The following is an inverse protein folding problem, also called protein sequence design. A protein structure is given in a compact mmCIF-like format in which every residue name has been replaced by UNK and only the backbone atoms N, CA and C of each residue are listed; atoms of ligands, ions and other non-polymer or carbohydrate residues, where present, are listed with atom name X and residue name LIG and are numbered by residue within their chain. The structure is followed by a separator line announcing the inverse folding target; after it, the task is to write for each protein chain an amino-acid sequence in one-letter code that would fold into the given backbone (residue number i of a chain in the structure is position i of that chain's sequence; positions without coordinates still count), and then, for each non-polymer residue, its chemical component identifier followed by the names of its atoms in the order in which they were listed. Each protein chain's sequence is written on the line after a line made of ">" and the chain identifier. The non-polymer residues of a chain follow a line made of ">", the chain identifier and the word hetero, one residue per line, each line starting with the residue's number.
data_IF_403602008624
#
_entry.id   IF_403602008624
#
_cell.length_a   1.000
_cell.length_b   1.000
_cell.length_c   1.000
_cell.angle_alpha   90.00
_cell.angle_beta   90.00
_cell.angle_gamma   90.00
#
_symmetry.space_group_name_H-M   'P 1'
#
loop_
_entity.id
_entity.type
_entity.pdbx_description
1 polymer ?
#
# COMPACT_ATOMS: atom_id res chain seq x y z
N UNK A 1 -44.64 -29.18 16.43
CA UNK A 1 -44.62 -28.19 14.94
C UNK A 1 -43.32 -27.36 15.35
N UNK A 2 -43.42 -26.73 16.46
CA UNK A 2 -42.38 -25.51 16.38
C UNK A 2 -41.13 -26.15 16.25
N UNK A 3 -40.74 -27.29 16.96
CA UNK A 3 -39.44 -27.31 17.10
C UNK A 3 -38.59 -28.27 15.78
N UNK A 4 -39.88 -28.52 14.84
CA UNK A 4 -39.85 -29.58 13.76
C UNK A 4 -39.55 -28.28 12.94
N UNK A 5 -39.98 -26.98 13.04
CA UNK A 5 -39.66 -26.24 12.17
C UNK A 5 -38.68 -25.63 12.45
N UNK A 6 -37.72 -25.25 13.59
CA UNK A 6 -36.67 -24.74 14.25
C UNK A 6 -35.60 -25.63 13.72
N UNK A 7 -35.76 -26.90 13.55
CA UNK A 7 -34.84 -28.20 13.26
C UNK A 7 -34.86 -27.38 11.74
N UNK A 8 -35.58 -27.65 10.77
CA UNK A 8 -35.79 -27.54 9.49
C UNK A 8 -35.04 -26.38 8.79
N UNK A 9 -35.33 -25.48 9.83
CA UNK A 9 -34.71 -23.65 9.89
C UNK A 9 -33.30 -23.80 9.82
N UNK A 10 -33.11 -24.70 11.15
CA UNK A 10 -31.71 -24.84 11.53
C UNK A 10 -30.65 -25.65 10.07
N UNK A 11 -31.11 -26.68 9.67
CA UNK A 11 -30.59 -27.75 8.41
C UNK A 11 -30.45 -26.46 7.24
N UNK A 12 -31.88 -25.50 7.05
CA UNK A 12 -31.59 -24.85 5.84
C UNK A 12 -30.55 -24.25 5.91
N UNK A 13 -30.47 -23.42 7.28
CA UNK A 13 -29.48 -22.44 7.15
C UNK A 13 -27.46 -23.25 6.95
N UNK A 14 -27.46 -24.63 7.42
CA UNK A 14 -26.13 -25.19 7.65
C UNK A 14 -26.46 -25.79 5.72
N UNK A 15 -26.92 -26.20 5.29
CA UNK A 15 -26.90 -26.12 3.57
C UNK A 15 -26.43 -24.86 2.76
N UNK A 16 -26.69 -23.65 3.36
CA UNK A 16 -26.29 -22.70 2.92
C UNK A 16 -25.02 -22.10 3.49
N UNK A 17 -24.36 -22.91 4.35
CA UNK A 17 -22.75 -22.89 4.82
C UNK A 17 -22.88 -21.55 5.81
N UNK A 18 -24.24 -21.26 6.65
CA UNK A 18 -24.54 -20.44 7.93
C UNK A 18 -25.29 -21.18 9.46
N UNK A 19 -24.67 -20.37 10.19
CA UNK A 19 -25.09 -20.96 11.43
C UNK A 19 -26.54 -20.32 11.77
N UNK A 20 -27.52 -20.85 12.12
CA UNK A 20 -28.65 -20.54 12.51
C UNK A 20 -28.72 -20.09 14.23
N UNK A 21 -28.94 -19.02 14.80
CA UNK A 21 -28.80 -17.94 16.00
C UNK A 21 -29.48 -18.97 17.06
N UNK A 22 -30.23 -20.12 17.12
CA UNK A 22 -30.57 -21.07 17.99
C UNK A 22 -29.33 -22.09 17.96
N UNK A 23 -28.42 -22.56 17.53
CA UNK A 23 -27.74 -23.12 17.24
C UNK A 23 -26.26 -22.86 18.40
N UNK A 24 -26.38 -21.07 17.76
CA UNK A 24 -24.89 -20.77 18.19
C UNK A 24 -25.43 -18.96 18.57
N UNK A 25 -25.67 -18.21 19.64
CA UNK A 25 -26.36 -17.25 19.67
C UNK A 25 -24.78 -16.31 19.86
N UNK A 26 -24.86 -15.08 19.90
CA UNK A 26 -23.73 -13.98 19.50
C UNK A 26 -23.01 -13.85 20.78
N UNK A 27 -23.70 -13.92 21.97
CA UNK A 27 -23.47 -13.52 23.51
C UNK A 27 -22.72 -14.93 23.72
N UNK A 28 -22.94 -16.30 23.40
CA UNK A 28 -22.45 -17.20 23.73
C UNK A 28 -21.22 -17.33 22.65
N UNK A 29 -21.24 -17.08 21.43
CA UNK A 29 -19.90 -17.38 21.00
C UNK A 29 -18.84 -15.75 21.32
N UNK A 30 -19.33 -14.48 21.43
CA UNK A 30 -18.18 -13.53 22.42
C UNK A 30 -17.25 -14.40 23.50
N UNK A 31 -18.56 -15.10 24.41
CA UNK A 31 -18.16 -15.58 25.86
C UNK A 31 -16.64 -17.09 25.29
N UNK A 32 -17.16 -17.90 24.46
CA UNK A 32 -16.29 -18.93 24.22
C UNK A 32 -15.26 -17.92 23.57
N UNK A 33 -15.28 -16.66 22.30
CA UNK A 33 -13.96 -16.39 22.05
C UNK A 33 -12.96 -15.76 23.25
N UNK A 34 -13.58 -14.89 24.34
CA UNK A 34 -12.80 -14.76 25.50
C UNK A 34 -12.15 -16.40 25.92
N UNK A 35 -12.64 -17.01 26.73
CA UNK A 35 -12.46 -17.96 27.24
C UNK A 35 -10.79 -18.71 26.07
N UNK A 36 -11.10 -18.71 24.66
CA UNK A 36 -10.19 -18.86 23.79
C UNK A 36 -9.19 -17.98 23.87
N UNK A 37 -9.15 -16.44 23.78
CA UNK A 37 -8.37 -15.87 24.16
C UNK A 37 -7.00 -15.53 25.35
N UNK A 38 -7.50 -16.70 26.33
CA UNK A 38 -7.27 -16.38 27.33
C UNK A 38 -5.90 -17.38 27.38
N UNK A 39 -5.97 -19.10 26.25
CA UNK A 39 -5.18 -19.99 25.79
C UNK A 39 -4.37 -19.51 25.14
N UNK A 40 -4.40 -19.20 24.44
CA UNK A 40 -3.84 -18.70 22.75
C UNK A 40 -2.20 -18.76 22.97
N UNK A 41 -1.24 -19.32 22.39
CA UNK A 41 -0.10 -19.36 22.21
C UNK A 41 0.66 -18.02 22.40
N UNK A 42 2.18 -18.10 22.76
CA UNK A 42 2.52 -16.73 23.31
C UNK A 42 2.40 -16.31 21.97
N UNK A 43 2.78 -14.84 21.37
CA UNK A 43 2.92 -14.41 20.30
C UNK A 43 2.03 -14.01 19.60
N UNK A 44 0.74 -14.79 19.43
CA UNK A 44 -0.43 -14.79 18.93
C UNK A 44 -1.80 -14.21 19.42
N UNK A 45 -2.49 -13.65 18.39
CA UNK A 45 -3.80 -13.09 19.40
C UNK A 45 -4.83 -13.65 18.15
N UNK A 46 -6.01 -12.51 18.55
CA UNK A 46 -7.27 -12.82 17.76
C UNK A 46 -7.26 -11.73 16.71
N UNK A 47 -7.41 -11.87 15.77
CA UNK A 47 -7.09 -10.68 14.06
C UNK A 47 -8.22 -9.41 14.73
N UNK A 48 -9.22 -9.03 15.74
CA UNK A 48 -10.17 -8.49 15.86
C UNK A 48 -10.10 -8.26 17.37
N UNK A 49 -10.51 -7.40 18.29
CA UNK A 49 -11.07 -7.41 19.33
C UNK A 49 -12.30 -8.06 19.75
N UNK A 50 -12.45 -8.52 20.59
CA UNK A 50 -13.87 -8.88 21.01
C UNK A 50 -14.59 -8.05 22.13
N UNK A 51 -15.55 -7.86 20.90
CA UNK A 51 -16.44 -6.57 20.91
C UNK A 51 -17.82 -6.97 20.21
N UNK A 52 -18.82 -6.78 20.56
CA UNK A 52 -19.90 -6.95 20.16
C UNK A 52 -19.94 -6.63 18.30
N UNK A 53 -19.23 -4.92 18.25
CA UNK A 53 -18.92 -4.34 17.21
C UNK A 53 -18.08 -5.13 16.25
N UNK A 54 -17.10 -5.42 16.75
CA UNK A 54 -16.19 -6.11 16.16
C UNK A 54 -16.10 -7.87 15.32
N UNK A 55 -17.33 -8.36 15.89
CA UNK A 55 -17.57 -9.50 16.08
C UNK A 55 -18.07 -10.14 14.34
N UNK A 56 -18.66 -9.18 13.53
CA UNK A 56 -18.88 -8.80 12.19
C UNK A 56 -17.51 -9.01 11.48
N UNK A 57 -16.81 -8.43 11.50
CA UNK A 57 -15.32 -8.21 11.23
C UNK A 57 -14.72 -9.77 11.27
N UNK A 58 -14.47 -10.41 12.66
CA UNK A 58 -13.95 -11.39 12.96
C UNK A 58 -14.66 -12.22 11.66
N UNK A 59 -15.89 -12.53 11.97
CA UNK A 59 -16.87 -13.35 10.91
C UNK A 59 -16.26 -13.03 9.41
N UNK A 60 -15.90 -12.77 9.05
CA UNK A 60 -15.97 -11.92 7.75
C UNK A 60 -13.82 -12.61 7.26
N UNK A 61 -13.43 -12.82 8.40
CA UNK A 61 -12.08 -13.47 8.38
C UNK A 61 -11.82 -14.93 8.49
N UNK A 62 -12.46 -15.56 9.38
CA UNK A 62 -13.02 -17.09 10.06
C UNK A 62 -13.68 -17.64 8.49
N UNK A 63 -13.05 -19.01 8.78
CA UNK A 63 -14.03 -19.87 7.88
C UNK A 63 -14.66 -21.07 8.71
N UNK A 64 -16.05 -20.91 7.82
CA UNK A 64 -16.85 -21.76 8.49
C UNK A 64 -17.39 -23.03 7.24
N UNK A 65 -16.85 -24.31 8.01
CA UNK A 65 -17.09 -25.86 7.72
C UNK A 65 -18.68 -26.47 8.14
N UNK A 66 -19.33 -27.17 7.55
CA UNK A 66 -20.60 -27.74 8.23
C UNK A 66 -20.68 -28.95 7.25
N UNK A 67 -20.79 -29.96 8.26
CA UNK A 67 -20.53 -31.53 7.71
C UNK A 67 -21.79 -32.49 8.42
N UNK A 68 -22.34 -33.22 8.19
CA UNK A 68 -22.87 -34.02 8.74
C UNK A 68 -22.12 -35.06 9.62
N UNK A 69 -22.12 -35.67 10.77
CA UNK A 69 -21.49 -37.13 10.95
C UNK A 69 -21.75 -37.65 12.19
N UNK A 70 -22.03 -39.03 11.79
CA UNK A 70 -22.36 -39.96 13.14
C UNK A 70 -24.20 -39.14 13.22
N UNK A 71 -24.96 -38.76 12.58
CA UNK A 71 -26.48 -38.14 12.76
C UNK A 71 -26.46 -36.87 13.58
N UNK A 72 -25.15 -36.16 13.57
CA UNK A 72 -25.04 -34.89 14.22
C UNK A 72 -24.44 -34.15 12.79
N UNK A 73 -24.96 -32.47 12.81
CA UNK A 73 -24.71 -31.43 12.48
C UNK A 73 -23.92 -30.82 13.29
N UNK A 74 -22.38 -30.99 12.71
CA UNK A 74 -21.20 -30.43 13.20
C UNK A 74 -20.64 -29.04 12.50
N UNK A 75 -20.75 -27.49 12.90
CA UNK A 75 -20.21 -26.71 12.56
C UNK A 75 -18.61 -26.31 12.97
N UNK A 76 -17.54 -25.78 12.03
CA UNK A 76 -16.34 -25.96 12.65
C UNK A 76 -16.09 -24.02 12.27
N UNK A 77 -16.13 -23.48 12.76
CA UNK A 77 -15.24 -22.00 12.83
C UNK A 77 -14.08 -22.01 13.04
N UNK A 78 -13.36 -22.02 11.84
CA UNK A 78 -11.72 -21.60 11.84
C UNK A 78 -11.22 -20.29 11.78
N UNK A 79 -10.68 -19.98 12.84
CA UNK A 79 -10.25 -18.49 13.05
C UNK A 79 -8.89 -18.31 12.89
N UNK A 80 -8.77 -17.84 11.79
CA UNK A 80 -7.13 -17.53 11.79
C UNK A 80 -6.25 -16.19 12.87
N UNK A 81 -5.40 -17.09 13.79
CA UNK A 81 -4.60 -16.20 14.31
C UNK A 81 -3.36 -15.25 13.95
N UNK A 82 -3.59 -14.42 14.19
CA UNK A 82 -2.59 -13.29 13.66
C UNK A 82 -1.22 -13.31 14.73
N UNK A 83 -0.40 -13.06 14.13
CA UNK A 83 1.71 -12.46 14.77
C UNK A 83 1.22 -11.00 15.68
N UNK A 84 1.75 -10.98 16.36
CA UNK A 84 1.79 -9.39 17.21
C UNK A 84 2.73 -9.22 16.31
N UNK A 85 3.05 -8.82 15.08
CA UNK A 85 3.83 -8.20 14.24
C UNK A 85 3.21 -7.23 13.00
N UNK A 86 3.18 -6.08 13.59
CA UNK A 86 2.74 -4.96 12.65
C UNK A 86 3.60 -4.52 11.59
N UNK A 87 3.38 -4.07 10.22
CA UNK A 87 3.77 -3.75 9.23
C UNK A 87 3.38 -2.50 8.57
N UNK A 88 4.61 -1.57 8.21
CA UNK A 88 4.15 -0.61 7.24
C UNK A 88 4.58 -0.90 6.16
N UNK A 89 2.73 -0.60 4.97
CA UNK A 89 3.30 -1.27 3.72
C UNK A 89 3.34 -0.49 2.57
N UNK A 90 4.58 0.02 1.91
CA UNK A 90 4.90 1.10 0.86
C UNK A 90 4.52 -0.02 -0.51
N UNK A 91 3.94 1.02 -1.47
CA UNK A 91 3.98 1.02 -2.53
C UNK A 91 4.98 1.77 -3.59
N UNK A 92 6.06 1.59 -4.24
CA UNK A 92 7.08 1.84 -4.49
C UNK A 92 6.41 2.68 -6.35
N UNK A 93 6.18 3.90 -6.17
CA UNK A 93 5.94 4.40 -7.41
C UNK A 93 6.95 5.04 -8.72
N UNK A 94 7.15 4.36 -9.96
CA UNK A 94 7.96 5.08 -10.81
C UNK A 94 7.51 6.58 -11.22
N UNK A 95 8.25 7.29 -11.35
CA UNK A 95 7.71 8.69 -12.14
C UNK A 95 8.17 9.24 -13.05
N UNK A 96 8.05 9.47 -14.06
CA UNK A 96 9.14 9.46 -15.14
C UNK A 96 8.92 11.31 -15.97
N UNK A 97 10.06 12.13 -15.75
CA UNK A 97 10.08 13.25 -16.16
C UNK A 97 10.93 13.78 -17.27
N UNK A 98 11.33 14.52 -18.04
CA UNK A 98 12.29 14.42 -18.52
C UNK A 98 13.73 14.64 -18.38
N UNK A 99 14.84 13.65 -19.31
CA UNK A 99 15.85 13.50 -18.65
C UNK A 99 16.02 13.23 -16.78
N UNK A 100 15.21 12.06 -16.46
CA UNK A 100 15.79 11.62 -14.95
C UNK A 100 15.93 10.65 -15.16
N UNK A 101 17.08 10.25 -14.65
CA UNK A 101 17.11 8.63 -13.62
C UNK A 101 16.17 8.00 -13.25
N UNK A 102 15.70 6.79 -13.54
CA UNK A 102 14.22 6.59 -12.79
C UNK A 102 15.33 5.12 -12.42
N UNK A 103 14.39 5.35 -10.69
CA UNK A 103 14.56 3.80 -10.56
C UNK A 103 13.31 2.81 -10.71
N UNK A 104 13.89 1.88 -11.23
CA UNK A 104 12.61 0.71 -11.90
C UNK A 104 12.25 0.26 -10.33
N UNK A 105 11.08 -0.28 -9.78
CA UNK A 105 10.73 -1.05 -8.40
C UNK A 105 10.93 -2.28 -9.20
N UNK A 106 11.79 -3.16 -8.05
CA UNK A 106 11.88 -4.25 -8.19
C UNK A 106 11.18 -4.82 -7.46
N UNK A 107 9.93 -4.44 -6.42
CA UNK A 107 8.86 -5.31 -6.32
C UNK A 107 7.46 -4.31 -5.96
N UNK A 108 6.07 -4.98 -6.00
CA UNK A 108 4.90 -4.14 -6.16
C UNK A 108 4.59 -3.76 -4.43
N UNK A 109 4.71 -4.08 -3.71
CA UNK A 109 4.59 -3.79 -2.14
C UNK A 109 6.04 -3.80 -0.80
N UNK A 110 6.18 -3.65 -0.78
CA UNK A 110 7.26 -3.60 0.65
C UNK A 110 6.92 -3.23 1.86
N UNK A 111 6.75 -3.95 2.83
CA UNK A 111 6.05 -3.97 4.18
C UNK A 111 7.50 -4.22 4.98
N UNK A 112 7.44 -3.16 5.64
CA UNK A 112 8.49 -3.31 7.06
C UNK A 112 7.75 -2.99 8.54
N UNK A 113 8.64 -4.24 9.00
CA UNK A 113 8.57 -4.06 10.46
C UNK A 113 7.81 -2.79 11.21
N UNK A 114 7.88 -2.64 12.08
CA UNK A 114 7.53 -1.37 13.43
C UNK A 114 8.79 -0.91 13.97
N UNK A 115 9.52 -2.01 14.17
CA UNK A 115 11.25 -1.84 14.67
C UNK A 115 11.96 -2.16 13.04
N UNK A 116 11.80 -1.78 12.03
CA UNK A 116 12.43 -1.27 10.81
C UNK A 116 14.00 -2.70 10.78
N UNK A 117 14.16 -3.74 11.75
CA UNK A 117 14.60 -4.78 11.60
C UNK A 117 14.09 -5.48 10.23
N UNK A 118 13.04 -5.68 9.95
CA UNK A 118 12.63 -7.09 9.18
C UNK A 118 11.41 -6.37 7.60
N UNK A 119 12.01 -7.26 6.82
CA UNK A 119 10.91 -6.70 5.49
C UNK A 119 10.10 -8.00 5.09
N UNK A 120 9.39 -7.66 4.33
CA UNK A 120 8.45 -8.71 3.47
C UNK A 120 7.99 -7.93 2.14
N UNK A 121 7.87 -8.74 0.80
CA UNK A 121 7.52 -7.96 -0.17
C UNK A 121 6.15 -9.01 -0.31
N UNK A 122 5.35 -8.46 -1.21
CA UNK A 122 3.87 -8.91 -1.93
C UNK A 122 3.93 -8.35 -3.31
N UNK A 123 3.64 -9.15 -4.05
CA UNK A 123 3.02 -9.19 -5.54
C UNK A 123 1.88 -8.51 -5.32
N UNK A 124 1.34 -7.48 -6.66
CA UNK A 124 -0.37 -7.07 -6.26
C UNK A 124 -1.33 -7.84 -6.88
N UNK A 125 -0.74 -9.59 -7.19
CA UNK A 125 -1.96 -10.48 -7.01
C UNK A 125 -1.92 -10.74 -5.45
N UNK A 126 -0.85 -11.34 -4.41
CA UNK A 126 -0.86 -11.47 -3.18
C UNK A 126 -0.95 -10.82 -2.40
N UNK A 127 -1.18 -8.93 -2.29
CA UNK A 127 -1.60 -7.98 -1.85
C UNK A 127 -3.49 -7.90 -1.97
N UNK A 128 -3.73 -8.22 -3.18
CA UNK A 128 -5.00 -7.99 -3.52
C UNK A 128 -5.87 -9.47 -2.64
N UNK A 129 -5.41 -10.77 -2.57
CA UNK A 129 -5.51 -11.86 -1.27
C UNK A 129 -5.86 -11.36 0.24
N UNK A 130 -5.17 -10.31 0.65
CA UNK A 130 -5.06 -10.00 2.00
C UNK A 130 -6.83 -10.11 2.10
N UNK A 131 -7.21 -9.98 3.19
CA UNK A 131 -8.46 -9.43 4.05
C UNK A 131 -8.53 -8.15 4.38
N UNK A 132 -9.37 -7.14 4.11
CA UNK A 132 -9.02 -5.92 4.89
C UNK A 132 -10.25 -5.91 6.61
N UNK A 133 -9.76 -5.23 7.05
CA UNK A 133 -10.21 -5.12 8.49
C UNK A 133 -10.14 -3.76 8.65
N UNK A 134 -10.91 -3.27 9.50
CA UNK A 134 -10.58 -1.56 10.32
C UNK A 134 -9.61 -1.16 10.63
N UNK A 135 -8.73 -1.98 10.93
CA UNK A 135 -7.25 -1.45 11.76
C UNK A 135 -6.24 -1.83 10.66
N UNK A 136 -6.51 -2.51 9.49
CA UNK A 136 -5.56 -2.80 8.31
C UNK A 136 -5.91 -4.03 7.68
N UNK A 137 -4.74 -4.59 7.27
CA UNK A 137 -5.37 -5.80 6.38
C UNK A 137 -4.51 -6.53 6.75
N UNK A 138 -5.19 -8.21 6.62
CA UNK A 138 -4.43 -9.51 7.11
C UNK A 138 -4.41 -10.09 5.63
N UNK A 139 -2.99 -10.68 6.22
CA UNK A 139 -2.51 -11.43 4.66
C UNK A 139 -1.63 -12.48 5.08
N UNK A 140 -1.71 -13.26 4.90
CA UNK A 140 -1.43 -14.98 4.36
C UNK A 140 0.02 -15.08 4.75
N UNK A 141 0.93 -15.49 5.38
CA UNK A 141 2.57 -14.79 5.34
C UNK A 141 2.73 -16.70 4.72
N UNK A 142 2.43 -16.03 3.29
CA UNK A 142 3.29 -17.33 2.13
C UNK A 142 4.58 -17.10 1.41
N UNK A 143 5.56 -16.05 2.32
CA UNK A 143 6.22 -15.35 1.99
C UNK A 143 7.31 -15.39 3.19
N UNK A 144 8.77 -15.67 3.03
CA UNK A 144 9.33 -15.84 4.09
C UNK A 144 10.08 -13.87 4.56
N UNK A 145 9.91 -14.31 6.12
CA UNK A 145 10.14 -12.82 6.61
C UNK A 145 12.06 -12.92 6.38
N UNK A 146 12.48 -11.59 5.96
CA UNK A 146 13.83 -11.73 5.55
C UNK A 146 14.07 -10.11 7.00
N UNK A 147 15.34 -9.96 6.98
CA UNK A 147 16.34 -9.29 7.95
C UNK A 147 16.80 -8.22 6.99
N UNK A 148 16.99 -7.13 7.48
CA UNK A 148 16.83 -5.68 6.65
C UNK A 148 18.22 -5.53 6.12
N UNK A 149 19.46 -6.09 7.57
CA UNK A 149 20.79 -6.15 7.34
C UNK A 149 21.17 -5.91 5.90
N UNK A 150 20.78 -7.45 5.44
CA UNK A 150 21.41 -8.12 4.28
C UNK A 150 20.70 -7.95 3.35
N UNK A 151 20.16 -6.99 2.69
CA UNK A 151 18.87 -6.69 2.27
C UNK A 151 19.57 -6.41 0.93
N UNK A 152 19.31 -7.04 -0.53
CA UNK A 152 20.12 -6.57 -1.79
C UNK A 152 19.20 -5.46 -2.38
N UNK A 153 17.49 -5.49 -1.99
CA UNK A 153 16.38 -4.95 -2.95
C UNK A 153 16.84 -3.18 -2.32
N UNK A 154 16.60 -2.52 -3.09
CA UNK A 154 16.78 -1.03 -3.47
C UNK A 154 15.95 -0.16 -2.64
N UNK A 155 14.58 -0.54 -2.79
CA UNK A 155 13.33 -0.14 -1.72
C UNK A 155 13.88 0.02 -0.61
N UNK A 156 14.35 -0.93 -0.50
CA UNK A 156 15.01 -1.11 0.84
C UNK A 156 16.07 -0.39 1.75
N UNK A 157 16.93 -0.05 0.62
CA UNK A 157 18.04 0.54 0.66
C UNK A 157 17.52 2.30 0.80
N UNK A 158 16.47 2.76 -0.12
CA UNK A 158 15.88 3.75 -0.16
C UNK A 158 15.03 4.31 1.03
N UNK A 159 14.87 3.51 1.57
CA UNK A 159 13.33 3.48 2.85
C UNK A 159 14.42 4.16 4.17
N UNK A 160 16.04 3.73 3.88
CA UNK A 160 16.76 3.87 5.27
C UNK A 160 17.95 4.85 4.77
N UNK A 161 18.51 4.63 3.88
CA UNK A 161 19.30 5.67 3.18
C UNK A 161 18.76 7.00 2.60
N UNK A 162 18.61 7.73 3.09
CA UNK A 162 17.62 8.86 2.76
C UNK A 162 18.69 9.78 1.62
N UNK A 163 20.11 9.41 1.23
CA UNK A 163 21.00 9.95 0.70
C UNK A 163 21.81 9.32 -0.32
N UNK A 164 21.51 8.44 -0.08
CA UNK A 164 23.09 7.44 -1.47
C UNK A 164 22.21 6.38 -2.48
N UNK A 165 21.87 6.51 -3.50
CA UNK A 165 21.64 5.86 -4.10
C UNK A 165 22.20 4.44 -4.39
N UNK A 166 21.84 3.35 -4.07
CA UNK A 166 22.62 2.07 -4.05
C UNK A 166 22.96 1.90 -5.32
N UNK A 167 24.04 1.14 -5.31
CA UNK A 167 24.03 0.12 -6.61
C UNK A 167 22.95 -0.94 -6.78
N UNK A 168 22.63 -1.25 -6.11
CA UNK A 168 21.79 -2.51 -6.16
C UNK A 168 20.25 -1.89 -7.06
N UNK A 169 20.48 -0.53 -7.09
CA UNK A 169 18.90 -0.47 -7.79
C UNK A 169 19.16 -0.15 -9.08
N UNK A 170 18.09 -0.80 -10.07
CA UNK A 170 17.75 -0.44 -11.70
C UNK A 170 17.23 0.55 -12.28
N UNK A 171 18.77 1.41 -12.82
CA UNK A 171 18.65 2.71 -13.59
C UNK A 171 17.94 2.63 -15.00
N UNK A 172 16.92 3.30 -15.16
CA UNK A 172 16.13 3.83 -16.53
C UNK A 172 16.48 5.02 -16.64
N UNK A 173 16.94 5.56 -17.61
CA UNK A 173 17.13 6.72 -18.34
C UNK A 173 15.82 6.97 -19.85
N UNK A 174 14.90 7.84 -19.25
CA UNK A 174 14.26 8.38 -20.19
C UNK A 174 13.82 9.59 -20.17
N UNK A 175 13.63 10.20 -21.84
CA UNK A 175 13.35 11.33 -22.29
C UNK A 175 11.88 11.37 -22.38
N UNK A 176 11.11 12.18 -21.86
CA UNK A 176 9.94 12.21 -21.81
C UNK A 176 9.59 13.66 -21.83
N UNK A 177 9.00 14.65 -22.61
CA UNK A 177 8.73 16.25 -22.89
C UNK A 177 7.07 16.47 -22.42
N UNK A 178 6.39 14.79 -21.71
CA UNK A 178 4.95 15.44 -21.24
C UNK A 178 4.97 15.21 -20.05
N UNK A 179 4.25 16.11 -19.25
CA UNK A 179 4.03 16.07 -17.41
C UNK A 179 2.86 14.68 -17.33
N UNK A 180 3.68 13.85 -16.18
CA UNK A 180 3.20 12.79 -15.76
C UNK A 180 2.19 13.37 -14.23
N UNK A 181 1.26 12.85 -14.00
CA UNK A 181 0.45 12.74 -13.28
C UNK A 181 -0.14 11.84 -12.30
N UNK A 182 0.04 11.32 -11.44
CA UNK A 182 -0.11 9.99 -10.39
C UNK A 182 -1.57 10.33 -9.02
N UNK A 183 -2.53 10.13 -9.53
CA UNK A 183 -3.26 10.34 -8.35
C UNK A 183 -3.60 9.59 -7.14
N UNK A 184 -2.96 10.31 -5.96
CA UNK A 184 -2.98 9.64 -4.63
C UNK A 184 -4.66 9.37 -4.57
N UNK A 185 -5.33 7.95 -4.31
CA UNK A 185 -6.42 7.91 -4.09
C UNK A 185 -7.48 8.53 -2.67
N UNK A 186 -6.33 8.49 -1.83
CA UNK A 186 -7.11 8.88 -0.51
C UNK A 186 -6.33 10.15 -0.38
N UNK A 187 -6.04 10.86 -0.66
CA UNK A 187 -5.75 12.62 -0.90
C UNK A 187 -6.50 13.29 -2.26
N UNK A 188 -6.45 14.86 -1.36
CA UNK A 188 -6.39 15.52 -2.82
C UNK A 188 -5.28 16.03 -3.54
N UNK A 189 -4.37 15.10 -3.71
CA UNK A 189 -3.19 15.10 -4.01
C UNK A 189 -2.42 14.22 -5.19
N UNK A 190 -1.74 14.86 -6.01
CA UNK A 190 -1.16 14.11 -6.98
C UNK A 190 0.43 14.00 -6.80
N UNK A 191 1.33 13.55 -7.37
CA UNK A 191 2.56 13.03 -7.41
C UNK A 191 2.51 13.86 -9.03
N UNK A 192 3.55 14.32 -9.10
CA UNK A 192 3.96 14.78 -10.78
C UNK A 192 5.24 14.81 -10.92
N UNK A 193 5.37 14.65 -12.16
CA UNK A 193 6.74 14.40 -12.79
C UNK A 193 6.63 15.48 -14.09
N UNK A 194 7.18 16.97 -14.20
CA UNK A 194 6.78 17.66 -15.11
C UNK A 194 8.13 18.56 -15.38
N UNK A 195 8.28 18.67 -17.06
CA UNK A 195 9.05 19.83 -17.12
C UNK A 195 8.85 21.27 -16.51
N UNK A 196 9.77 22.27 -16.63
CA UNK A 196 8.82 23.65 -16.08
C UNK A 196 7.55 23.80 -16.85
N UNK A 197 6.60 23.77 -16.56
CA UNK A 197 5.18 24.30 -16.57
C UNK A 197 4.85 25.15 -15.59
N UNK A 198 3.66 26.00 -16.54
CA UNK A 198 3.07 27.30 -15.26
C UNK A 198 1.50 26.57 -15.49
N UNK A 199 0.94 26.72 -14.39
CA UNK A 199 -0.65 26.66 -13.78
C UNK A 199 -1.33 27.73 -13.41
N UNK A 200 -2.55 27.32 -12.97
CA UNK A 200 -3.38 28.45 -12.24
C UNK A 200 -4.14 27.77 -11.32
N UNK A 201 -4.19 28.13 -10.30
CA UNK A 201 -5.25 27.40 -9.14
C UNK A 201 -6.36 28.93 -8.86
N UNK A 202 -7.40 28.07 -8.98
CA UNK A 202 -8.78 28.72 -8.95
C UNK A 202 -9.65 28.14 -7.84
N UNK A 203 -10.02 29.24 -7.14
CA UNK A 203 -10.69 28.47 -5.56
C UNK A 203 -12.30 29.22 -5.23
N UNK A 204 -13.41 28.10 -5.67
CA UNK A 204 -14.31 29.03 -5.50
C UNK A 204 -14.83 29.88 -4.36
N UNK A 205 -13.98 29.78 -2.86
CA UNK A 205 -14.55 30.32 -2.11
C UNK A 205 -13.72 31.67 -2.12
N UNK A 206 -12.66 32.48 -3.10
CA UNK A 206 -11.75 33.74 -3.34
C UNK A 206 -11.72 33.62 -4.38
N UNK A 207 -12.34 35.41 -4.91
CA UNK A 207 -11.81 35.95 -6.26
C UNK A 207 -10.54 35.61 -6.98
N UNK A 208 -9.85 35.35 -5.75
CA UNK A 208 -7.93 35.50 -6.54
C UNK A 208 -8.02 34.49 -6.91
N UNK A 209 -6.59 34.59 -8.08
CA UNK A 209 -6.06 32.98 -8.61
C UNK A 209 -4.67 32.95 -8.71
N UNK A 210 -4.30 32.04 -8.06
CA UNK A 210 -2.80 31.92 -7.14
C UNK A 210 -2.12 31.51 -9.03
N UNK A 211 -0.90 31.74 -9.31
CA UNK A 211 -0.02 31.38 -10.74
C UNK A 211 1.07 30.74 -9.81
N UNK A 212 0.95 29.16 -10.29
CA UNK A 212 2.01 28.52 -9.78
C UNK A 212 2.98 27.95 -10.91
N UNK A 213 4.13 27.45 -10.51
CA UNK A 213 5.35 26.85 -11.42
C UNK A 213 5.92 25.45 -10.88
N UNK A 214 5.70 24.36 -11.99
CA UNK A 214 5.75 23.51 -11.43
C UNK A 214 6.98 22.90 -12.17
N UNK A 215 7.64 21.76 -11.81
CA UNK A 215 9.02 21.39 -12.17
C UNK A 215 9.87 20.54 -11.45
N UNK A 216 10.53 19.41 -12.54
CA UNK A 216 10.91 17.99 -11.84
C UNK A 216 10.00 17.10 -11.05
N UNK A 217 9.81 16.82 -10.11
CA UNK A 217 9.31 15.72 -9.89
C UNK A 217 9.03 16.06 -8.00
N UNK A 218 7.41 16.33 -7.47
CA UNK A 218 6.84 16.67 -6.18
C UNK A 218 5.25 15.85 -6.29
N UNK A 219 5.20 16.84 -5.28
CA UNK A 219 3.87 16.32 -4.40
C UNK A 219 3.03 17.85 -4.48
N UNK A 220 1.86 17.64 -5.27
CA UNK A 220 0.73 19.07 -5.58
C UNK A 220 -0.29 18.20 -4.36
N UNK A 221 -0.78 19.08 -3.86
CA UNK A 221 -2.27 18.67 -2.62
C UNK A 221 -3.55 20.22 -2.69
N UNK A 222 -4.50 19.86 -3.27
CA UNK A 222 -5.11 20.85 -3.54
C UNK A 222 -6.47 20.76 -2.66
N UNK A 223 -7.16 21.68 -2.14
CA UNK A 223 -7.77 21.91 -1.07
C UNK A 223 -9.62 21.31 -1.75
N UNK A 224 -10.35 21.16 -1.20
CA UNK A 224 -11.56 20.74 -1.65
C UNK A 224 -12.58 21.45 -2.91
N UNK A 225 -12.05 22.91 -2.60
CA UNK A 225 -12.75 23.81 -3.38
C UNK A 225 -11.74 24.53 -4.00
N UNK A 226 -11.12 24.26 -4.42
CA UNK A 226 -9.87 24.66 -5.35
C UNK A 226 -9.65 23.69 -6.44
N UNK A 227 -9.41 24.52 -7.86
CA UNK A 227 -8.92 23.35 -9.27
C UNK A 227 -7.22 23.70 -9.74
N UNK A 228 -6.61 23.22 -10.20
CA UNK A 228 -5.58 23.12 -10.94
C UNK A 228 -5.69 22.97 -12.12
N UNK A 229 -5.81 24.85 -13.11
CA UNK A 229 -5.41 24.38 -14.62
C UNK A 229 -4.29 24.59 -14.96
N UNK A 230 -3.42 23.38 -15.81
CA UNK A 230 -2.60 23.61 -16.06
C UNK A 230 -2.71 22.73 -17.45
N UNK A 231 -1.38 23.48 -18.66
CA UNK A 231 -1.48 22.73 -19.85
C UNK A 231 -2.98 22.73 -20.40
N UNK A 232 -3.32 21.84 -20.88
CA UNK A 232 -5.02 21.34 -21.33
C UNK A 232 -5.87 20.33 -19.91
N UNK A 233 -5.12 20.19 -19.30
CA UNK A 233 -5.83 19.19 -17.99
C UNK A 233 -6.51 20.75 -17.04
N UNK A 234 -7.50 19.59 -16.02
CA UNK A 234 -8.17 20.28 -15.04
C UNK A 234 -8.30 19.42 -14.01
N UNK A 235 -7.80 19.70 -13.09
CA UNK A 235 -7.87 18.84 -11.64
C UNK A 235 -8.58 19.32 -10.81
N UNK A 236 -9.59 18.90 -10.77
CA UNK A 236 -10.58 18.62 -9.61
C UNK A 236 -10.46 18.19 -8.55
N UNK A 237 -10.56 18.34 -7.00
CA UNK A 237 -10.51 17.29 -5.65
C UNK A 237 -11.29 16.36 -5.98
N UNK A 238 -11.21 15.49 -5.16
CA UNK A 238 -12.39 14.63 -4.49
C UNK A 238 -13.01 15.32 -3.54
N UNK A 239 -14.46 14.68 -3.59
CA UNK A 239 -15.37 15.31 -2.35
C UNK A 239 -14.67 14.31 -0.80
N UNK A 240 -14.07 13.69 -0.93
CA UNK A 240 -13.36 12.95 0.08
C UNK A 240 -12.68 12.89 1.45
N UNK A 241 -13.23 12.73 2.33
CA UNK A 241 -12.48 12.99 4.03
C UNK A 241 -10.87 12.62 3.78
N UNK A 242 -9.58 13.41 4.07
CA UNK A 242 -8.44 13.18 3.91
C UNK A 242 -8.04 12.63 5.35
N UNK A 243 -7.95 11.40 4.79
CA UNK A 243 -7.01 10.86 6.21
C UNK A 243 -5.60 10.32 5.76
N UNK A 244 -4.66 10.16 6.70
CA UNK A 244 -3.22 9.70 7.14
C UNK A 244 -2.53 10.65 5.68
N UNK A 245 -2.16 11.68 5.49
CA UNK A 245 -0.98 12.52 4.82
C UNK A 245 0.21 12.19 5.11
N UNK A 246 0.46 11.57 6.19
CA UNK A 246 2.34 11.77 6.43
C UNK A 246 3.15 10.68 6.40
N UNK A 247 2.62 9.36 5.29
CA UNK A 247 3.52 8.36 5.08
C UNK A 247 4.10 8.41 3.45
N UNK A 248 3.92 8.96 2.43
CA UNK A 248 4.07 9.64 1.28
C UNK A 248 6.01 9.88 1.45
N UNK A 249 6.92 8.89 1.39
CA UNK A 249 8.22 9.57 1.16
C UNK A 249 8.49 9.61 -0.27
N UNK A 250 8.97 10.75 -0.33
CA UNK A 250 9.25 11.47 -1.78
C UNK A 250 11.10 11.64 -1.38
N UNK A 251 11.47 10.90 -2.02
CA UNK A 251 12.67 11.06 -2.06
C UNK A 251 13.83 12.44 -2.73
N UNK A 252 13.56 13.76 -1.86
CA UNK A 252 13.80 14.82 -2.07
C UNK A 252 15.58 14.52 -2.40
N UNK A 253 15.39 14.23 -3.35
CA UNK A 253 17.10 13.64 -4.34
C UNK A 253 17.82 15.27 -4.53
N UNK A 254 18.07 15.90 -3.35
CA UNK A 254 18.73 17.25 -4.06
C UNK A 254 20.07 16.91 -5.08
N UNK A 255 19.43 16.04 -6.37
CA UNK A 255 19.66 16.15 -7.85
C UNK A 255 21.38 16.70 -8.16
N UNK A 256 21.46 18.02 -7.55
CA UNK A 256 22.93 18.55 -7.45
C UNK A 256 24.24 17.80 -6.56
N UNK A 257 23.97 17.25 -5.75
CA UNK A 257 24.93 16.29 -4.69
C UNK A 257 24.90 14.82 -5.52
N UNK A 258 24.20 14.44 -5.65
CA UNK A 258 24.57 12.85 -6.45
C UNK A 258 24.60 12.66 -7.72
N UNK A 259 24.63 13.99 -8.56
CA UNK A 259 25.51 13.77 -10.24
C UNK A 259 26.62 13.44 -10.55
N UNK A 260 27.61 13.40 -9.80
CA UNK A 260 29.51 12.91 -9.81
C UNK A 260 29.18 11.53 -9.53
N UNK A 261 27.99 10.83 -8.58
CA UNK A 261 27.92 9.17 -8.47
C UNK A 261 27.11 8.96 -9.48
N UNK A 262 25.83 9.25 -10.00
CA UNK A 262 25.27 9.07 -11.05
C UNK A 262 26.17 8.52 -12.11
N UNK A 263 26.44 9.94 -12.41
CA UNK A 263 27.88 9.89 -13.75
C UNK A 263 28.94 8.82 -13.68
N UNK A 264 29.06 8.66 -12.28
CA UNK A 264 29.98 7.38 -12.46
C UNK A 264 29.64 6.12 -12.49
N UNK A 265 28.64 5.66 -11.74
CA UNK A 265 27.67 3.94 -12.10
C UNK A 265 27.08 4.11 -13.24
N UNK A 266 26.26 5.64 -14.21
CA UNK A 266 26.26 5.67 -15.74
C UNK A 266 27.56 5.10 -16.59
N UNK A 267 28.43 5.05 -16.39
CA UNK A 267 29.75 4.67 -17.02
C UNK A 267 29.78 2.97 -17.17
N UNK A 268 29.68 2.60 -16.35
CA UNK A 268 29.15 0.93 -16.23
C UNK A 268 28.32 0.41 -17.06
N UNK A 269 27.05 1.13 -17.48
CA UNK A 269 26.06 1.20 -17.78
C UNK A 269 25.71 1.13 -19.41
N UNK A 270 26.54 1.99 -20.06
CA UNK A 270 26.31 2.56 -21.27
C UNK A 270 27.23 1.59 -22.24
N UNK A 271 26.87 0.74 -23.05
CA UNK A 271 27.88 -0.04 -23.81
C UNK A 271 29.06 0.97 -24.61
N UNK A 272 30.04 0.52 -24.57
CA UNK A 272 31.55 1.89 -25.34
C UNK A 272 31.17 2.54 -26.62
N UNK A 273 30.03 1.33 -27.23
CA UNK A 273 30.40 2.21 -28.63
C UNK A 273 28.79 2.59 -29.01
N UNK A 274 28.24 3.92 -28.84
CA UNK A 274 27.14 4.47 -28.78
C UNK A 274 27.95 5.74 -29.60
N UNK A 275 27.88 5.86 -30.95
CA UNK A 275 28.37 7.02 -31.87
C UNK A 275 27.30 8.28 -31.73
N UNK A 276 26.99 8.90 -30.60
CA UNK A 276 26.12 9.79 -30.68
C UNK A 276 25.72 10.35 -29.62
N UNK A 277 27.07 10.98 -28.50
CA UNK A 277 26.69 11.98 -27.30
C UNK A 277 27.07 13.16 -27.50
N UNK A 278 25.90 13.73 -27.91
CA UNK A 278 26.06 15.52 -27.45
C UNK A 278 25.29 15.52 -25.98
N UNK A 279 24.46 14.57 -25.50
CA UNK A 279 23.55 15.19 -24.38
C UNK A 279 24.49 14.79 -22.90
N UNK A 280 25.66 13.87 -22.80
CA UNK A 280 26.59 13.79 -21.75
C UNK A 280 27.95 14.56 -21.87
N UNK A 281 27.90 15.43 -22.46
CA UNK A 281 28.93 16.64 -22.41
C UNK A 281 28.07 17.54 -21.36
N UNK A 282 26.80 17.58 -21.17
CA UNK A 282 26.24 18.91 -20.08
C UNK A 282 26.47 18.55 -19.32
N UNK A 283 27.02 17.41 -18.22
CA UNK A 283 26.48 17.03 -17.31
C UNK A 283 27.91 17.47 -16.08
N UNK A 284 29.28 17.78 -17.21
CA UNK A 284 30.69 17.69 -16.62
C UNK A 284 30.83 19.27 -16.61
N UNK A 285 30.25 20.22 -16.69
CA UNK A 285 30.06 21.66 -16.72
C UNK A 285 28.72 22.55 -16.27
N UNK A 286 28.67 22.61 -14.92
CA UNK A 286 27.90 23.11 -13.62
C UNK A 286 28.28 22.54 -12.71
#
# INVERSE_FOLDING_TARGET
>A
AYETQSLIAIINAAIDGKIHTSVLSLQQLLRELREVKMTLPAGSSLPVDIRAESLTELLRVAELSVFIQDYHLVYVIEIPLVLNAEYNVYRPIQLNSDTLVLISPDVDYLAISADNEKFLTFTTENWRKCKTLQTGKLCNRNEPTHLRLDSQLCEVSLLTSHQTLSNTCNLKVIKSYKPIWHTLSETNSRLYATPPNSGIITCSHIAETFKIELAGIGRLTLSHRCELHIDHSVFTPLHQNVQNIKMDIISRDEINETLPLLAEMLKDVVPQNITGMYAIKDFIKL
#
